data_IF_517251353812
#
_entry.id   IF_517251353812
#
_cell.length_a   1.000
_cell.length_b   1.000
_cell.length_c   1.000
_cell.angle_alpha   90.00
_cell.angle_beta   90.00
_cell.angle_gamma   90.00
#
_symmetry.space_group_name_H-M   'P 1'
#
loop_
_entity.id
_entity.type
_entity.pdbx_description
1 polymer ?
#
# COMPACT_ATOMS: atom_id res chain seq x y z
N UNK A 1 43.56 -20.39 5.64
CA UNK A 1 43.58 -19.06 4.58
C UNK A 1 42.92 -18.94 3.35
N UNK A 2 42.75 -19.94 2.67
CA UNK A 2 41.86 -20.01 1.51
C UNK A 2 40.59 -20.61 1.69
N UNK A 3 40.35 -21.10 2.60
CA UNK A 3 38.92 -21.85 2.81
C UNK A 3 38.20 -20.46 3.83
N UNK A 4 38.98 -20.14 4.25
CA UNK A 4 38.15 -18.40 4.98
C UNK A 4 38.02 -17.37 3.74
N UNK A 5 38.86 -17.02 2.80
CA UNK A 5 38.56 -16.90 1.68
C UNK A 5 37.61 -16.80 0.84
N UNK A 6 37.64 -18.17 0.56
CA UNK A 6 35.93 -18.84 0.14
C UNK A 6 35.08 -18.90 0.79
N UNK A 7 34.62 -18.91 1.93
CA UNK A 7 33.89 -18.54 2.57
C UNK A 7 32.95 -17.49 2.60
N UNK A 8 34.30 -16.23 3.10
CA UNK A 8 33.79 -14.47 3.17
C UNK A 8 33.58 -14.20 1.93
N UNK A 9 33.78 -14.75 0.61
CA UNK A 9 33.00 -14.19 -0.80
C UNK A 9 31.85 -15.20 -0.66
N UNK A 10 31.45 -16.01 -0.63
CA UNK A 10 30.44 -17.14 -0.84
C UNK A 10 29.31 -16.25 0.04
N UNK A 11 29.77 -15.66 1.22
CA UNK A 11 28.68 -14.99 2.22
C UNK A 11 28.34 -13.75 1.88
N UNK A 12 29.89 -12.97 0.82
CA UNK A 12 29.22 -11.87 0.09
C UNK A 12 28.70 -12.00 -1.17
N UNK A 13 28.93 -12.88 -1.94
CA UNK A 13 28.13 -12.94 -2.85
C UNK A 13 26.52 -13.93 -2.29
N UNK A 14 26.27 -14.66 -1.44
CA UNK A 14 24.69 -14.37 -0.85
C UNK A 14 24.45 -12.97 -0.59
N UNK A 15 24.65 -12.21 0.26
CA UNK A 15 24.54 -11.03 1.00
C UNK A 15 23.89 -10.16 -0.64
N UNK A 16 24.76 -10.17 -1.39
CA UNK A 16 24.63 -9.46 -2.64
C UNK A 16 23.24 -9.61 -3.39
N UNK A 17 23.32 -10.96 -3.58
CA UNK A 17 22.34 -11.44 -4.18
C UNK A 17 20.61 -10.86 -3.86
N UNK A 18 20.88 -11.48 -2.01
CA UNK A 18 19.58 -10.97 -1.77
C UNK A 18 19.92 -9.62 -1.53
N UNK A 19 20.60 -8.78 -1.41
CA UNK A 19 19.89 -7.26 -1.74
C UNK A 19 19.66 -7.01 -2.81
N UNK A 20 20.40 -7.49 -3.90
CA UNK A 20 19.02 -7.31 -5.72
C UNK A 20 18.02 -7.80 -5.24
N UNK A 21 17.80 -9.04 -4.78
CA UNK A 21 16.41 -9.85 -5.05
C UNK A 21 15.41 -8.51 -3.92
N UNK A 22 15.86 -8.16 -3.24
CA UNK A 22 14.84 -7.15 -2.29
C UNK A 22 14.58 -5.97 -3.13
N UNK A 23 15.91 -5.44 -3.65
CA UNK A 23 14.94 -4.22 -4.36
C UNK A 23 14.35 -4.60 -5.64
N UNK A 24 14.44 -5.89 -6.09
CA UNK A 24 13.53 -5.94 -7.15
C UNK A 24 12.29 -6.31 -6.78
N UNK A 25 12.16 -7.12 -5.58
CA UNK A 25 10.42 -6.91 -5.00
C UNK A 25 10.17 -5.92 -4.46
N UNK A 26 10.82 -5.10 -4.20
CA UNK A 26 10.75 -3.89 -3.79
C UNK A 26 9.84 -3.19 -5.12
N UNK A 27 11.16 -3.04 -6.09
CA UNK A 27 10.50 -1.90 -7.12
C UNK A 27 9.35 -2.77 -8.01
N UNK A 28 9.28 -3.83 -8.05
CA UNK A 28 7.83 -4.37 -8.55
C UNK A 28 6.62 -4.18 -7.68
N UNK A 29 6.48 -4.90 -6.77
CA UNK A 29 5.32 -4.75 -5.86
C UNK A 29 5.00 -3.16 -5.62
N UNK A 30 6.02 -2.19 -5.48
CA UNK A 30 5.90 -0.43 -5.75
C UNK A 30 5.32 -0.17 -6.83
N UNK A 31 5.74 -0.57 -7.80
CA UNK A 31 5.48 -0.22 -9.68
C UNK A 31 3.67 -1.27 -10.01
N UNK A 32 3.62 -1.89 -9.46
CA UNK A 32 1.86 -2.71 -9.55
C UNK A 32 1.20 -1.58 -8.49
N UNK A 33 1.36 -1.51 -7.13
CA UNK A 33 1.28 -0.56 -6.29
C UNK A 33 0.49 1.02 -6.75
N UNK A 34 1.97 1.65 -7.32
CA UNK A 34 2.04 3.00 -8.19
C UNK A 34 0.60 2.84 -9.17
N UNK A 35 0.44 1.92 -9.88
CA UNK A 35 0.04 1.24 -10.88
C UNK A 35 -1.75 1.83 -10.98
N UNK A 36 -2.16 0.38 -9.50
CA UNK A 36 -3.56 0.59 -9.05
C UNK A 36 -3.76 1.66 -7.69
N UNK A 37 -2.64 1.84 -6.93
CA UNK A 37 -3.38 2.94 -6.05
C UNK A 37 -3.46 1.86 -4.50
N UNK A 38 -2.78 1.10 -4.54
CA UNK A 38 -2.07 0.38 -3.00
C UNK A 38 -2.12 -1.38 -3.86
N UNK A 39 -1.67 -1.73 -2.80
CA UNK A 39 -1.44 -3.52 -2.71
C UNK A 39 0.29 -3.59 -2.58
N UNK A 40 0.87 -2.54 -2.88
CA UNK A 40 2.78 -3.13 -2.25
C UNK A 40 2.80 -4.23 -1.14
N UNK A 41 1.97 -3.98 -0.25
CA UNK A 41 2.01 -5.18 1.02
C UNK A 41 1.68 -6.24 0.70
N UNK A 42 1.11 -6.70 -0.46
CA UNK A 42 0.79 -8.30 -0.59
C UNK A 42 2.03 -8.85 -1.08
N UNK A 43 3.09 -8.16 -1.90
CA UNK A 43 4.44 -8.71 -2.27
C UNK A 43 5.26 -8.57 -1.37
N UNK A 44 5.93 -7.29 -1.10
CA UNK A 44 6.47 -7.00 -0.53
C UNK A 44 6.48 -7.14 1.59
N UNK A 45 5.53 -7.70 1.75
CA UNK A 45 4.96 -7.56 3.11
C UNK A 45 5.73 -9.12 3.51
N UNK A 46 4.93 -9.86 2.52
CA UNK A 46 5.23 -11.81 2.68
C UNK A 46 6.70 -11.83 2.20
N UNK A 47 7.25 -11.24 1.36
CA UNK A 47 9.00 -11.12 1.12
C UNK A 47 9.79 -11.10 2.15
N UNK A 48 9.62 -9.64 3.17
CA UNK A 48 10.23 -9.74 4.29
C UNK A 48 9.90 -10.40 5.32
N UNK A 49 8.65 -11.37 5.29
CA UNK A 49 8.16 -12.18 6.77
C UNK A 49 9.27 -13.40 6.42
N UNK A 50 9.38 -13.77 4.89
CA UNK A 50 10.32 -14.55 4.61
C UNK A 50 11.73 -14.47 4.69
N UNK A 51 11.99 -13.86 4.73
CA UNK A 51 13.45 -13.11 4.65
C UNK A 51 13.73 -12.93 6.44
N UNK A 52 13.07 -13.96 7.22
CA UNK A 52 12.78 -14.03 8.71
C UNK A 52 12.74 -13.02 9.38
N UNK A 53 12.41 -11.55 9.55
CA UNK A 53 11.97 -10.35 10.21
C UNK A 53 10.50 -11.22 10.63
N UNK A 54 9.81 -10.84 12.18
CA UNK A 54 8.82 -11.08 12.76
C UNK A 54 7.59 -10.37 12.16
N UNK A 55 6.44 -10.59 12.00
CA UNK A 55 5.46 -9.76 11.84
C UNK A 55 5.98 -8.29 12.19
N UNK A 56 5.79 -7.46 12.78
CA UNK A 56 5.73 -6.14 13.68
C UNK A 56 6.94 -5.63 13.15
N UNK A 57 8.40 -6.26 12.46
CA UNK A 57 9.31 -5.43 12.01
C UNK A 57 9.14 -5.24 11.00
N UNK A 58 8.43 -6.52 9.99
CA UNK A 58 7.85 -6.86 8.79
C UNK A 58 6.88 -5.48 8.18
N UNK A 59 5.99 -5.24 8.83
CA UNK A 59 5.26 -4.53 8.80
C UNK A 59 5.75 -2.49 9.39
N UNK A 60 6.54 -3.07 10.25
CA UNK A 60 7.23 -1.44 10.41
C UNK A 60 8.28 -1.33 8.80
N UNK A 61 9.12 -1.79 8.77
CA UNK A 61 10.11 -1.97 7.81
C UNK A 61 9.20 -1.46 6.59
N UNK A 62 8.10 -2.57 6.04
CA UNK A 62 7.01 -2.09 4.80
C UNK A 62 6.71 -0.74 4.68
N UNK A 63 6.08 -0.61 5.89
CA UNK A 63 5.34 0.83 6.05
C UNK A 63 6.76 2.43 5.96
N UNK A 64 7.91 1.59 6.30
CA UNK A 64 8.87 3.22 5.95
C UNK A 64 9.21 3.13 4.48
N UNK A 65 9.06 1.80 3.95
CA UNK A 65 9.95 1.51 2.09
C UNK A 65 8.29 2.39 1.24
N UNK A 66 7.11 2.06 1.91
CA UNK A 66 6.17 2.28 1.49
C UNK A 66 6.15 4.17 1.15
N UNK A 67 6.07 4.88 2.64
CA UNK A 67 6.76 6.57 2.57
C UNK A 67 7.45 6.85 1.43
N UNK A 68 8.02 5.92 0.75
CA UNK A 68 9.27 6.59 -0.35
C UNK A 68 8.31 5.98 -1.57
N UNK A 69 7.83 4.53 -1.57
CA UNK A 69 6.72 4.63 -2.87
C UNK A 69 5.55 6.07 -3.09
N UNK A 70 5.28 6.33 -1.85
CA UNK A 70 3.77 7.73 -1.78
C UNK A 70 4.99 8.69 -2.48
N UNK A 71 6.01 9.30 -1.90
CA UNK A 71 6.41 10.39 -2.50
C UNK A 71 6.94 9.90 -4.08
N UNK A 72 7.29 9.02 -4.26
CA UNK A 72 7.87 9.07 -5.72
C UNK A 72 6.69 9.11 -7.04
N UNK A 73 5.29 8.63 -6.38
CA UNK A 73 3.89 8.44 -6.71
C UNK A 73 3.80 10.11 -6.67
N UNK A 74 3.43 10.75 -5.48
CA UNK A 74 3.75 11.93 -5.61
C UNK A 74 4.18 12.95 -6.67
N UNK A 75 4.98 13.13 -6.41
CA UNK A 75 5.95 13.69 -7.06
C UNK A 75 5.52 14.07 -8.71
N UNK A 76 5.20 12.67 -8.98
CA UNK A 76 5.03 11.98 -10.48
C UNK A 76 3.29 12.79 -10.87
N UNK A 77 2.68 12.71 -9.82
CA UNK A 77 1.26 13.43 -9.63
C UNK A 77 0.78 14.85 -9.42
N UNK A 78 1.73 15.33 -8.91
CA UNK A 78 1.75 16.80 -8.23
C UNK A 78 0.75 17.69 -8.45
N UNK A 79 0.44 17.55 -9.75
CA UNK A 79 -0.75 18.69 -10.87
C UNK A 79 -1.87 17.95 -10.21
N UNK A 80 -2.79 16.55 -9.96
CA UNK A 80 -3.54 16.52 -9.37
C UNK A 80 -4.30 16.42 -8.00
N UNK A 81 -2.88 16.66 -7.34
CA UNK A 81 -3.02 16.53 -5.84
C UNK A 81 -3.62 18.23 -5.60
N UNK A 82 -2.87 19.19 -6.09
CA UNK A 82 -3.62 20.58 -5.90
C UNK A 82 -5.09 20.61 -6.18
N UNK A 83 -5.88 20.28 -6.86
CA UNK A 83 -7.37 20.14 -6.95
C UNK A 83 -8.15 19.81 -6.04
N UNK A 84 -7.31 18.78 -4.77
CA UNK A 84 -8.42 17.99 -3.90
C UNK A 84 -7.83 18.26 -2.38
N UNK A 85 -7.76 19.20 -2.06
CA UNK A 85 -7.05 19.77 -0.98
C UNK A 85 -7.52 19.24 0.19
N UNK A 86 -8.68 20.01 -0.08
CA UNK A 86 -9.96 19.66 0.60
C UNK A 86 -10.00 18.23 1.45
N UNK A 87 -10.36 17.57 0.85
CA UNK A 87 -10.39 16.12 0.55
C UNK A 87 -9.32 15.07 1.27
N UNK A 88 -8.13 15.58 0.56
CA UNK A 88 -6.65 14.96 1.48
C UNK A 88 -7.04 15.32 3.07
N UNK A 89 -7.27 16.24 2.74
CA UNK A 89 -7.38 17.32 4.67
C UNK A 89 -8.41 16.16 5.35
N UNK A 90 -9.79 16.01 4.75
CA UNK A 90 -11.05 15.24 5.10
C UNK A 90 -10.23 13.15 5.63
N UNK A 91 -8.77 12.97 4.36
CA UNK A 91 -8.80 11.67 4.69
C UNK A 91 -7.56 11.77 5.67
N UNK A 92 -6.95 12.95 6.06
CA UNK A 92 -5.62 12.23 7.23
C UNK A 92 -6.83 13.45 8.80
N UNK A 93 -7.67 14.08 8.44
CA UNK A 93 -8.05 13.79 9.79
C UNK A 93 -8.99 12.89 10.14
N UNK A 94 -9.48 12.24 9.51
CA UNK A 94 -10.29 11.50 10.16
C UNK A 94 -10.06 9.58 9.88
N UNK A 95 -9.19 9.97 9.63
CA UNK A 95 -8.54 8.15 8.71
C UNK A 95 -6.92 8.13 9.28
N UNK A 96 -6.25 9.38 9.84
CA UNK A 96 -5.42 9.48 10.65
C UNK A 96 -5.47 8.82 12.05
N UNK A 97 -6.36 8.63 12.96
CA UNK A 97 -6.89 8.53 14.57
C UNK A 97 -6.96 6.78 13.95
N UNK A 98 -7.81 6.19 13.12
CA UNK A 98 -7.77 5.29 12.82
C UNK A 98 -6.70 4.22 12.10
N UNK A 99 -5.45 4.93 11.96
CA UNK A 99 -4.33 4.57 11.68
C UNK A 99 -3.35 4.19 13.10
N UNK A 100 -3.41 5.06 13.85
CA UNK A 100 -2.97 5.45 14.91
C UNK A 100 -3.51 4.16 16.01
N UNK A 101 -4.51 3.89 16.46
CA UNK A 101 -4.99 3.16 16.88
C UNK A 101 -5.11 1.23 16.41
N UNK A 102 -5.25 1.45 15.49
CA UNK A 102 -5.07 -0.05 14.52
C UNK A 102 -3.63 -0.20 14.76
N UNK A 103 -2.25 0.19 14.30
CA UNK A 103 -1.01 0.48 14.84
C UNK A 103 -0.75 0.07 16.24
N UNK A 104 -1.66 0.51 17.11
CA UNK A 104 -1.31 0.25 18.42
C UNK A 104 -2.01 -0.81 19.49
N UNK A 105 -2.71 -1.55 18.56
CA UNK A 105 -3.74 -2.76 18.78
C UNK A 105 -3.21 -3.45 18.09
N UNK A 106 -2.50 -3.62 17.06
CA UNK A 106 -2.12 -4.73 16.42
C UNK A 106 -1.57 -5.58 17.08
N UNK A 107 -1.16 -5.48 17.74
CA UNK A 107 -0.07 -7.03 18.55
C UNK A 107 -1.18 -8.11 19.60
N UNK A 108 -2.60 -7.43 19.38
CA UNK A 108 -3.46 -7.76 20.19
C UNK A 108 -4.58 -8.90 19.25
N UNK A 109 -4.75 -8.32 17.77
CA UNK A 109 -5.25 -8.52 16.82
C UNK A 109 -5.06 -10.53 16.28
N UNK A 110 -5.74 -11.22 15.98
CA UNK A 110 -5.47 -11.85 15.53
C UNK A 110 -5.26 -11.58 13.80
N UNK A 111 -3.72 -12.10 13.22
CA UNK A 111 -3.42 -11.79 11.76
C UNK A 111 -4.45 -12.50 11.38
N UNK A 112 -4.68 -13.42 11.20
CA UNK A 112 -6.19 -14.55 10.67
C UNK A 112 -7.19 -14.03 10.12
N UNK A 113 -7.83 -13.34 11.07
CA UNK A 113 -9.32 -12.95 10.62
C UNK A 113 -8.95 -11.47 10.09
N UNK A 114 -8.16 -10.64 10.46
CA UNK A 114 -7.56 -9.65 9.56
C UNK A 114 -7.05 -9.63 8.20
N UNK A 115 -6.74 -11.04 7.98
CA UNK A 115 -6.43 -11.55 6.59
C UNK A 115 -7.68 -12.20 5.88
N UNK A 116 -8.43 -12.11 6.58
CA UNK A 116 -9.84 -12.71 5.99
C UNK A 116 -10.66 -11.89 5.49
N UNK A 117 -10.77 -11.13 6.59
CA UNK A 117 -11.53 -9.36 6.38
C UNK A 117 -11.39 -9.43 5.16
N UNK A 118 -9.84 -8.66 4.64
CA UNK A 118 -9.14 -7.98 3.70
C UNK A 118 -9.05 -8.51 2.89
N UNK A 119 -9.18 -9.99 2.41
CA UNK A 119 -9.20 -11.02 1.12
C UNK A 119 -10.56 -10.91 0.38
N UNK A 120 -11.56 -11.14 1.69
CA UNK A 120 -13.17 -10.87 0.96
C UNK A 120 -13.40 -9.57 0.57
N UNK A 121 -13.12 -8.65 1.07
CA UNK A 121 -13.32 -7.06 0.44
C UNK A 121 -12.49 -7.13 -1.01
N UNK A 122 -11.16 -7.36 -0.97
CA UNK A 122 -10.33 -7.29 -1.92
C UNK A 122 -10.69 -7.97 -3.16
N UNK A 123 -11.71 -9.46 -2.75
CA UNK A 123 -12.33 -10.21 -4.05
C UNK A 123 -13.75 -9.38 -4.64
N UNK A 124 -14.60 -9.10 -3.23
CA UNK A 124 -15.69 -7.96 -3.25
C UNK A 124 -15.02 -6.67 -4.43
N UNK A 125 -13.91 -5.93 -3.75
CA UNK A 125 -13.82 -4.81 -4.67
C UNK A 125 -13.23 -5.17 -6.31
N UNK A 126 -12.50 -6.56 -6.53
CA UNK A 126 -12.33 -6.80 -7.62
C UNK A 126 -13.67 -7.17 -8.46
N UNK A 127 -14.57 -7.88 -8.07
CA UNK A 127 -15.63 -8.79 -8.77
C UNK A 127 -16.66 -7.14 -9.00
N UNK A 128 -16.52 -6.09 -8.64
CA UNK A 128 -17.63 -5.00 -8.32
C UNK A 128 -16.36 -3.97 -10.03
N UNK A 129 -15.43 -3.92 -9.48
CA UNK A 129 -14.65 -3.15 -10.47
C UNK A 129 -14.79 -4.11 -12.20
N UNK A 130 -14.85 -5.07 -11.82
CA UNK A 130 -15.08 -5.73 -13.40
C UNK A 130 -16.49 -5.87 -14.06
N UNK A 131 -17.67 -6.07 -13.08
CA UNK A 131 -18.67 -5.90 -13.28
C UNK A 131 -19.43 -4.32 -13.68
N UNK A 132 -18.59 -3.43 -13.41
CA UNK A 132 -18.48 -1.76 -13.59
C UNK A 132 -17.18 -1.41 -14.89
N UNK A 133 -17.82 -1.39 -16.18
CA UNK A 133 -16.80 -0.78 -17.22
C UNK A 133 -16.55 0.24 -17.20
N UNK A 134 -17.22 1.10 -16.73
CA UNK A 134 -17.42 2.57 -16.37
C UNK A 134 -16.29 3.45 -15.46
N UNK A 135 -16.26 2.49 -14.25
CA UNK A 135 -15.98 2.59 -12.88
C UNK A 135 -14.49 3.64 -13.18
N UNK A 136 -14.36 4.64 -12.15
CA UNK A 136 -13.50 5.49 -12.20
C UNK A 136 -12.91 5.73 -13.77
N UNK A 137 -12.91 5.67 -14.43
CA UNK A 137 -12.74 6.13 -16.13
C UNK A 137 -12.74 7.42 -16.55
N UNK A 138 -13.88 8.12 -15.95
CA UNK A 138 -14.07 9.46 -15.97
C UNK A 138 -14.06 9.83 -14.82
N UNK A 139 -14.19 11.86 -14.81
CA UNK A 139 -14.08 12.27 -13.88
C UNK A 139 -15.64 13.07 -13.96
N UNK A 140 -16.87 13.40 -12.74
CA UNK A 140 -17.47 13.79 -13.16
C UNK A 140 -17.41 15.77 -12.56
N UNK A 141 -17.27 16.64 -13.29
CA UNK A 141 -16.67 18.03 -12.76
C UNK A 141 -17.61 18.56 -12.19
N UNK A 142 -18.21 17.82 -11.23
CA UNK A 142 -19.34 18.28 -10.35
C UNK A 142 -18.32 19.02 -8.95
N UNK A 143 -19.01 20.50 -8.84
CA UNK A 143 -18.37 21.05 -7.45
C UNK A 143 -19.08 19.73 -6.50
N UNK A 144 -17.04 19.64 -5.81
CA UNK A 144 -16.97 19.06 -4.87
C UNK A 144 -18.07 19.22 -3.63
N UNK A 145 -18.93 19.18 -3.18
CA UNK A 145 -19.77 19.45 -2.23
C UNK A 145 -19.12 19.10 -1.26
N UNK A 146 -18.93 20.48 -0.14
CA UNK A 146 -17.79 20.62 0.65
C UNK A 146 -18.50 20.18 1.84
N UNK A 147 -19.57 19.49 1.78
CA UNK A 147 -20.36 19.02 3.31
C UNK A 147 -19.42 17.71 3.86
N UNK A 148 -18.74 17.67 4.84
CA UNK A 148 -18.58 16.29 5.17
C UNK A 148 -19.62 15.41 5.37
N UNK A 149 -19.42 14.07 4.51
CA UNK A 149 -20.49 13.26 3.95
C UNK A 149 -20.01 12.20 5.71
N UNK A 150 -21.36 11.82 6.15
CA UNK A 150 -20.59 10.87 7.42
C UNK A 150 -20.96 9.14 6.63
N UNK A 151 -20.76 9.22 5.05
CA UNK A 151 -20.55 8.19 3.95
C UNK A 151 -19.29 7.80 4.05
N UNK A 152 -18.06 9.43 4.30
CA UNK A 152 -16.83 9.34 4.03
C UNK A 152 -16.05 8.63 4.98
N UNK A 153 -17.20 9.66 6.33
CA UNK A 153 -16.10 9.43 7.51
C UNK A 153 -15.94 8.12 7.90
N UNK A 154 -16.82 7.47 8.50
CA UNK A 154 -16.71 5.89 8.98
C UNK A 154 -16.04 5.27 7.72
N UNK A 155 -16.29 5.04 6.66
CA UNK A 155 -15.48 3.99 6.44
C UNK A 155 -13.76 4.18 5.98
N UNK A 156 -13.78 5.69 6.25
CA UNK A 156 -12.16 6.30 6.09
C UNK A 156 -11.35 5.77 7.33
N UNK A 157 -12.39 5.74 8.37
CA UNK A 157 -11.70 5.65 9.73
C UNK A 157 -11.59 4.44 10.15
N UNK A 158 -12.39 3.35 9.53
CA UNK A 158 -11.88 2.10 9.53
C UNK A 158 -10.85 1.66 8.61
N UNK A 159 -11.10 1.41 7.54
CA UNK A 159 -9.47 1.45 6.84
C UNK A 159 -8.45 2.25 7.06
N UNK A 160 -8.61 3.13 7.82
CA UNK A 160 -7.24 3.40 8.84
C UNK A 160 -7.00 2.54 9.79
N UNK A 161 -8.10 2.14 10.59
CA UNK A 161 -7.70 0.86 11.57
C UNK A 161 -6.73 -0.21 10.81
N UNK A 162 -7.41 -1.03 9.69
CA UNK A 162 -6.57 -1.48 8.81
C UNK A 162 -5.20 -1.25 7.92
N UNK A 163 -5.19 -0.19 7.56
CA UNK A 163 -3.70 0.01 7.37
C UNK A 163 -3.01 0.08 8.46
N UNK A 164 -3.08 0.53 10.01
CA UNK A 164 -2.57 1.16 10.71
C UNK A 164 -1.94 -0.75 11.33
N UNK A 165 -3.06 -1.65 11.39
CA UNK A 165 -2.94 -3.16 11.44
C UNK A 165 -2.38 -3.85 10.41
N UNK A 166 -2.88 -3.93 9.20
CA UNK A 166 -1.87 -5.06 8.33
C UNK A 166 -1.59 -4.27 7.29
N UNK A 167 -1.89 -2.96 6.84
CA UNK A 167 -1.23 -2.03 5.87
C UNK A 167 -1.79 -2.88 4.28
N UNK A 168 -1.49 -4.21 3.82
CA UNK A 168 -1.77 -4.53 2.68
C UNK A 168 -3.75 -4.29 2.22
N UNK A 169 -3.73 -3.65 1.05
CA UNK A 169 -4.61 -3.72 0.06
C UNK A 169 -5.41 -2.57 0.91
N UNK A 170 -5.09 -1.44 2.05
CA UNK A 170 -5.69 -0.32 2.40
C UNK A 170 -5.68 0.54 1.30
N UNK A 171 -4.84 1.04 0.61
CA UNK A 171 -5.01 1.97 -0.95
C UNK A 171 -5.82 1.48 -1.52
N UNK A 172 -6.31 0.06 -1.67
CA UNK A 172 -6.75 -0.34 -2.97
C UNK A 172 -8.11 0.28 -2.44
N UNK A 173 -8.76 0.20 -0.60
CA UNK A 173 -9.50 0.44 -0.63
C UNK A 173 -10.11 2.07 -1.01
N UNK A 174 -9.11 3.01 -0.18
CA UNK A 174 -9.45 4.18 -0.11
C UNK A 174 -9.70 4.87 -1.77
N UNK A 175 -9.05 4.37 -2.62
CA UNK A 175 -8.86 4.42 -3.74
C UNK A 175 -10.44 4.12 -4.47
N UNK A 176 -10.80 3.12 -3.80
CA UNK A 176 -12.35 3.09 -4.74
C UNK A 176 -13.29 3.73 -3.61
N UNK A 177 -13.26 4.26 -2.43
CA UNK A 177 -14.01 5.13 -1.29
C UNK A 177 -13.76 5.91 -2.45
N UNK A 178 -12.82 6.87 -2.46
CA UNK A 178 -12.53 8.44 -3.53
C UNK A 178 -13.70 8.15 -4.66
N UNK A 179 -13.64 7.27 -5.45
CA UNK A 179 -14.26 6.81 -7.11
C UNK A 179 -15.86 7.02 -6.79
N UNK A 180 -15.94 5.94 -5.54
CA UNK A 180 -17.36 6.17 -5.07
C UNK A 180 -17.87 7.44 -4.62
N UNK A 181 -17.70 7.95 -3.91
CA UNK A 181 -17.87 9.25 -2.88
C UNK A 181 -17.96 10.15 -3.75
N UNK A 182 -16.68 10.77 -4.01
CA UNK A 182 -16.64 12.05 -4.97
C UNK A 182 -16.33 11.57 -6.79
N UNK A 183 -16.98 10.43 -6.82
CA UNK A 183 -16.98 10.39 -8.15
C UNK A 183 -15.66 10.92 -9.48
N UNK A 184 -14.86 10.79 -8.76
CA UNK A 184 -13.21 10.65 -9.16
C UNK A 184 -13.17 9.64 -10.15
N UNK A 185 -11.97 10.35 -11.09
CA UNK A 185 -11.06 8.99 -12.13
C UNK A 185 -10.23 8.19 -11.42
N UNK A 186 -9.73 7.21 -11.78
CA UNK A 186 -8.31 7.04 -10.94
C UNK A 186 -7.47 7.44 -10.88
N UNK A 187 -6.95 7.96 -11.65
CA UNK A 187 -5.76 9.05 -12.26
C UNK A 187 -5.86 9.59 -9.78
N UNK A 188 -6.35 10.47 -10.33
CA UNK A 188 -7.02 11.88 -9.66
C UNK A 188 -7.13 10.91 -7.78
N UNK A 189 -7.92 9.79 -7.53
CA UNK A 189 -8.26 8.88 -6.52
C UNK A 189 -6.63 8.49 -6.23
N UNK A 190 -5.91 7.97 -6.93
CA UNK A 190 -4.72 7.11 -6.98
C UNK A 190 -3.64 8.12 -6.42
N UNK A 191 -3.81 9.23 -7.00
CA UNK A 191 -2.85 10.51 -6.57
C UNK A 191 -3.06 10.72 -5.10
N UNK A 192 -4.02 10.93 -4.53
CA UNK A 192 -4.73 11.36 -3.09
C UNK A 192 -3.83 10.52 -2.29
N UNK A 193 -4.49 8.91 -2.91
CA UNK A 193 -4.11 8.14 -2.03
C UNK A 193 -2.42 7.91 -1.88
N UNK A 194 -1.23 8.07 -2.69
CA UNK A 194 -0.11 8.00 -2.46
C UNK A 194 0.43 9.14 -1.38
N UNK A 195 -0.22 10.44 -1.25
CA UNK A 195 0.06 11.47 -0.46
C UNK A 195 -0.49 11.10 0.94
N UNK A 196 -1.75 10.67 1.48
CA UNK A 196 -2.41 10.34 2.18
C UNK A 196 -2.20 9.33 2.67
N UNK A 197 -2.13 8.08 2.29
CA UNK A 197 -2.06 6.87 2.23
C UNK A 197 -0.52 6.46 2.48
N UNK A 198 0.37 6.67 1.22
CA UNK A 198 1.75 6.39 1.06
C UNK A 198 2.34 7.29 1.97
N UNK A 199 2.28 8.50 2.40
CA UNK A 199 3.32 9.14 2.69
C UNK A 199 2.69 9.32 4.14
N UNK A 200 1.45 9.99 4.51
CA UNK A 200 1.20 10.31 6.13
C UNK A 200 0.52 9.01 6.75
N UNK A 201 -0.01 8.18 6.50
CA UNK A 201 -0.56 7.12 7.09
C UNK A 201 0.44 5.69 7.67
N UNK A 202 1.40 5.62 6.17
CA UNK A 202 2.51 5.30 6.35
C UNK A 202 3.71 5.54 7.43
N UNK A 203 3.95 6.59 7.64
CA UNK A 203 5.03 7.01 8.27
C UNK A 203 4.29 7.64 9.82
N UNK A 204 3.13 7.58 10.06
CA UNK A 204 1.94 7.56 11.11
C UNK A 204 2.64 6.15 11.70
N UNK A 205 1.74 4.96 10.76
CA UNK A 205 1.98 3.80 11.36
C UNK A 205 3.31 3.05 11.53
N UNK A 206 4.46 3.60 10.79
CA UNK A 206 5.86 3.38 11.11
C UNK A 206 6.11 3.77 12.70
N UNK A 207 5.91 4.99 13.02
CA UNK A 207 6.28 5.57 14.26
C UNK A 207 5.68 5.09 15.17
N UNK A 208 4.42 4.62 15.25
CA UNK A 208 4.15 3.73 15.98
C UNK A 208 4.05 2.31 16.21
N UNK A 209 4.64 1.45 15.49
CA UNK A 209 4.98 0.49 14.93
C UNK A 209 6.80 0.29 15.08
N UNK A 210 7.31 1.19 15.36
CA UNK A 210 8.70 1.19 15.66
C UNK A 210 9.09 1.16 16.98
N UNK A 211 8.16 1.86 18.14
CA UNK A 211 7.70 1.37 19.35
C UNK A 211 7.47 -0.03 19.77
N UNK A 212 7.52 -0.98 19.45
CA UNK A 212 6.94 -1.97 18.86
C UNK A 212 8.02 -3.09 18.82
N UNK A 213 8.72 -2.69 17.78
CA UNK A 213 9.85 -3.54 16.81
C UNK A 213 11.29 -2.89 16.53
N UNK A 214 12.19 -3.81 16.48
CA UNK A 214 13.29 -2.94 15.86
C UNK A 214 13.15 -3.10 14.26
N UNK A 215 13.53 -2.22 13.29
CA UNK A 215 13.56 -1.81 12.09
C UNK A 215 14.76 -2.02 11.46
N UNK A 216 15.23 -2.95 11.05
CA UNK A 216 16.36 -3.30 10.42
C UNK A 216 17.10 -2.13 8.90
N UNK A 217 18.26 -1.29 9.41
CA UNK A 217 18.32 -0.03 8.84
C UNK A 217 19.03 -0.71 6.98
N UNK A 218 19.83 -2.02 7.57
CA UNK A 218 20.88 -2.14 6.17
C UNK A 218 19.77 -2.86 4.98
N UNK A 219 18.38 -3.17 5.38
CA UNK A 219 17.52 -3.84 4.28
C UNK A 219 16.53 -1.96 4.24
N UNK A 220 16.47 -1.64 4.84
CA UNK A 220 16.01 -0.09 4.60
C UNK A 220 15.92 0.47 3.74
N UNK A 221 17.40 0.81 3.13
CA UNK A 221 18.06 1.83 2.27
C UNK A 221 17.77 1.19 1.12
N UNK A 222 17.39 -0.04 0.67
CA UNK A 222 17.32 -0.73 -0.29
C UNK A 222 15.80 -0.94 -0.70
N UNK A 223 15.10 -1.11 0.28
CA UNK A 223 13.63 -0.75 -0.02
C UNK A 223 13.17 0.36 -0.35
N UNK A 224 13.81 1.34 0.14
CA UNK A 224 13.42 2.42 0.18
C UNK A 224 13.88 3.25 -1.54
N UNK A 225 14.72 3.09 -1.74
CA UNK A 225 14.96 2.87 -3.58
C UNK A 225 14.44 2.07 -4.48
N UNK A 226 13.98 1.35 -4.02
CA UNK A 226 13.10 0.19 -4.87
C UNK A 226 11.53 0.66 -4.55
N UNK A 227 11.14 1.61 -3.59
CA UNK A 227 9.84 2.01 -3.28
C UNK A 227 9.32 2.73 -3.89
N UNK A 228 10.35 3.81 -3.74
CA UNK A 228 10.67 5.37 -4.40
C UNK A 228 10.59 5.26 -6.38
N UNK A 229 11.51 4.69 -6.64
CA UNK A 229 11.77 4.06 -8.19
C UNK A 229 11.03 3.66 -8.51
N UNK A 230 10.06 2.40 -8.27
CA UNK A 230 9.14 1.68 -8.71
C UNK A 230 7.47 2.50 -8.40
N UNK A 231 7.49 3.52 -7.38
CA UNK A 231 6.25 4.40 -7.25
C UNK A 231 6.21 5.25 -8.64
N UNK A 232 7.82 6.37 -8.11
CA UNK A 232 7.65 6.84 -9.25
C UNK A 232 7.42 6.59 -10.94
N UNK A 233 7.97 5.16 -10.91
CA UNK A 233 7.82 4.56 -12.76
C UNK A 233 6.27 4.14 -13.00
N UNK A 234 5.51 3.66 -11.97
CA UNK A 234 4.59 2.96 -11.78
C UNK A 234 3.72 3.99 -11.90
N UNK A 235 3.66 5.28 -11.62
CA UNK A 235 2.77 6.64 -11.40
C UNK A 235 3.25 7.11 -12.64
N UNK A 236 4.47 7.10 -13.37
CA UNK A 236 4.42 7.22 -15.08
C UNK A 236 4.04 6.70 -15.77
N UNK A 237 3.93 5.67 -15.76
CA UNK A 237 2.83 4.89 -16.38
C UNK A 237 1.51 5.02 -16.45
N UNK A 238 0.92 4.79 -15.47
CA UNK A 238 -0.29 5.50 -15.03
C UNK A 238 -0.38 6.70 -16.06
N UNK A 239 0.16 7.36 -15.85
CA UNK A 239 -0.06 8.90 -16.50
C UNK A 239 0.04 8.65 -17.88
N UNK A 240 0.68 7.72 -18.62
CA UNK A 240 0.95 7.67 -20.16
C UNK A 240 -0.20 6.71 -20.74
N UNK A 241 -0.38 5.94 -19.85
CA UNK A 241 -1.54 4.71 -20.30
C UNK A 241 -2.94 4.99 -20.00
N UNK A 242 -3.09 6.40 -18.76
CA UNK A 242 -4.27 6.45 -18.22
C UNK A 242 -5.42 5.80 -17.33
N UNK A 243 -6.79 5.76 -17.24
CA UNK A 243 -7.63 5.20 -16.41
C UNK A 243 -8.01 3.84 -16.79
N UNK A 244 -7.67 3.55 -18.15
CA UNK A 244 -8.27 2.15 -18.48
C UNK A 244 -6.87 0.89 -17.69
N UNK A 245 -5.49 1.85 -17.95
CA UNK A 245 -4.63 1.07 -17.22
C UNK A 245 -4.65 0.80 -15.94
N UNK A 246 -4.78 1.95 -15.31
CA UNK A 246 -5.42 1.93 -13.65
C UNK A 246 -6.33 0.70 -12.90
N UNK A 247 -7.15 1.08 -13.71
CA UNK A 247 -8.60 0.12 -13.84
C UNK A 247 -8.22 -1.20 -13.69
N UNK A 248 -7.65 -1.65 -14.94
CA UNK A 248 -7.35 -3.07 -15.33
C UNK A 248 -6.15 -3.58 -14.29
N UNK A 249 -5.81 -3.17 -13.88
CA UNK A 249 -4.15 -3.03 -12.62
C UNK A 249 -5.13 -3.08 -11.25
N UNK A 250 -5.36 -2.07 -11.27
CA UNK A 250 -6.60 -2.25 -9.75
C UNK A 250 -7.29 -4.09 -9.89
N UNK A 251 -8.07 -3.81 -10.78
CA UNK A 251 -8.96 -5.07 -10.79
C UNK A 251 -8.21 -6.52 -10.37
N UNK A 252 -7.14 -6.79 -11.43
CA UNK A 252 -5.98 -7.66 -10.95
C UNK A 252 -5.35 -7.84 -10.13
N UNK A 253 -4.63 -6.70 -9.50
CA UNK A 253 -4.34 -6.67 -7.95
C UNK A 253 -5.30 -6.67 -7.13
N UNK A 254 -6.19 -6.13 -7.01
CA UNK A 254 -7.53 -6.54 -5.95
C UNK A 254 -7.78 -8.40 -5.95
N UNK A 255 -7.72 -8.96 -7.35
CA UNK A 255 -8.07 -10.43 -7.22
C UNK A 255 -7.14 -11.22 -6.66
N UNK A 256 -5.68 -10.71 -7.10
CA UNK A 256 -4.51 -11.21 -6.68
C UNK A 256 -4.25 -11.49 -5.19
N UNK A 257 -4.58 -9.68 -4.58
CA UNK A 257 -4.81 -9.61 -3.14
C UNK A 257 -5.58 -10.81 -2.49
N UNK A 258 -6.53 -10.53 -2.71
CA UNK A 258 -7.54 -11.13 -2.06
C UNK A 258 -7.77 -13.17 -2.18
N UNK A 259 -6.95 -13.29 -3.46
CA UNK A 259 -6.97 -14.64 -3.26
C UNK A 259 -5.65 -14.77 -1.79
N UNK A 260 -4.54 -14.49 -2.49
CA UNK A 260 -3.33 -14.26 -1.55
C UNK A 260 -3.46 -14.11 0.21
N UNK A 261 -4.57 -13.55 0.42
CA UNK A 261 -4.83 -12.97 1.48
C UNK A 261 -5.30 -14.01 2.46
N UNK A 262 -6.72 -14.86 1.50
CA UNK A 262 -7.27 -16.08 2.26
C UNK A 262 -6.72 -16.69 2.03
N UNK A 263 -5.81 -17.39 1.45
CA UNK A 263 -4.70 -18.57 1.26
C UNK A 263 -3.96 -18.29 2.68
N UNK A 264 -3.28 -17.54 2.90
CA UNK A 264 -2.68 -17.04 4.15
C UNK A 264 -3.67 -16.93 5.45
N UNK A 265 -4.88 -17.04 5.70
CA UNK A 265 -5.73 -16.50 6.86
C UNK A 265 -5.73 -17.97 6.63
N UNK A 266 -5.78 -19.10 5.97
CA UNK A 266 -6.11 -20.67 5.81
C UNK A 266 -5.48 -21.20 6.58
N UNK A 267 -4.03 -20.49 5.70
CA UNK A 267 -2.59 -21.17 6.73
C UNK A 267 -2.65 -21.22 7.65
N UNK A 268 -3.11 -20.28 8.70
CA UNK A 268 -3.64 -20.25 10.05
C UNK A 268 -4.47 -21.45 11.14
N UNK A 269 -5.16 -22.08 10.32
CA UNK A 269 -5.95 -23.26 10.39
C UNK A 269 -5.35 -24.36 10.77
N UNK A 270 -4.32 -24.79 9.96
CA UNK A 270 -3.35 -25.74 9.75
C UNK A 270 -2.27 -25.87 10.45
#
# INVERSE_FOLDING_TARGET
>A
MLTTFIYLQKSNDFYFYNKVLIFLISFISNTFSAISGGGAGLIQLPALILSGLPYYQALATHKVATVALGFGGSIRNYKSLRSDVYILWQILLFGTPGVVLGSSIVKFLSEQYLYLILGIFSIILAIYSFRKPSLGLYSTTNIINSQIELRFIIPIFFIGILNGSVSSGTGLLVTILLIKTFKMDFLRAVSLTFFTVGIFWNAIGAFFLSRIGYIPANLLVILILGSFTGGYFGAHLSNLKGNKLIKNTFTVVCLLVGVSLLVKSIGYLI
#
